data_IF_531396349230
#
_entry.id   IF_531396349230
#
_cell.length_a   1.000
_cell.length_b   1.000
_cell.length_c   1.000
_cell.angle_alpha   90.00
_cell.angle_beta   90.00
_cell.angle_gamma   90.00
#
_symmetry.space_group_name_H-M   'P 1'
#
loop_
_entity.id
_entity.type
_entity.pdbx_description
1 polymer ?
#
# COMPACT_ATOMS: atom_id res chain seq x y z
N UNK A 1 -0.99 -21.84 17.55
CA UNK A 1 -2.36 -21.61 16.91
C UNK A 1 -3.16 -21.81 18.04
N UNK A 2 -3.44 -20.66 18.76
CA UNK A 2 -4.85 -20.51 19.45
C UNK A 2 -5.86 -20.18 18.65
N UNK A 3 -6.95 -21.51 18.45
CA UNK A 3 -8.13 -21.13 17.85
C UNK A 3 -8.58 -19.70 18.19
N UNK A 4 -9.37 -18.61 17.83
CA UNK A 4 -10.12 -17.43 17.96
C UNK A 4 -11.80 -18.46 18.58
N UNK A 5 -11.67 -18.45 20.08
CA UNK A 5 -13.33 -18.82 19.88
C UNK A 5 -14.36 -18.15 19.33
N UNK A 6 -15.50 -18.73 18.74
CA UNK A 6 -16.41 -18.17 18.39
C UNK A 6 -17.07 -16.97 18.48
N UNK A 7 -17.12 -16.75 19.92
CA UNK A 7 -17.77 -15.34 20.14
C UNK A 7 -16.36 -14.39 19.86
N UNK A 8 -14.99 -14.54 20.09
CA UNK A 8 -14.31 -13.34 19.35
C UNK A 8 -14.63 -13.34 18.04
N UNK A 9 -14.55 -14.15 17.30
CA UNK A 9 -14.68 -13.52 15.54
C UNK A 9 -16.05 -13.33 15.66
N UNK A 10 -17.03 -13.50 16.11
CA UNK A 10 -18.44 -12.43 15.92
C UNK A 10 -18.33 -11.38 16.86
N UNK A 11 -17.70 -11.03 17.63
CA UNK A 11 -17.03 -9.43 18.64
C UNK A 11 -16.26 -9.09 17.05
N UNK A 12 -15.41 -9.86 16.75
CA UNK A 12 -14.13 -8.83 15.30
C UNK A 12 -15.43 -8.49 14.08
N UNK A 13 -16.26 -9.65 13.93
CA UNK A 13 -17.22 -9.44 12.99
C UNK A 13 -17.93 -7.96 12.79
N UNK A 14 -18.60 -8.03 14.49
CA UNK A 14 -19.13 -7.02 14.74
C UNK A 14 -18.41 -4.99 14.87
N UNK A 15 -17.14 -5.31 14.99
CA UNK A 15 -16.55 -4.31 15.20
C UNK A 15 -16.28 -3.96 13.49
N UNK A 16 -15.88 -4.76 12.62
CA UNK A 16 -15.46 -4.31 11.40
C UNK A 16 -16.89 -4.08 10.45
N UNK A 17 -17.88 -4.69 11.41
CA UNK A 17 -19.10 -4.44 10.29
C UNK A 17 -19.08 -3.22 9.36
N UNK A 18 -19.48 -2.93 7.90
CA UNK A 18 -19.69 -1.55 7.16
C UNK A 18 -17.91 -1.06 7.25
N UNK A 19 -17.11 -0.93 7.98
CA UNK A 19 -15.27 -0.95 7.24
C UNK A 19 -14.98 -1.84 6.04
N UNK A 20 -14.86 -0.92 5.32
CA UNK A 20 -14.27 -1.62 3.79
C UNK A 20 -13.42 -2.80 4.05
N UNK A 21 -13.37 -3.52 3.21
CA UNK A 21 -12.41 -4.67 3.79
C UNK A 21 -10.79 -4.74 3.14
N UNK A 22 -11.14 -3.50 1.96
CA UNK A 22 -9.99 -3.22 1.48
C UNK A 22 -9.61 -1.77 1.68
N UNK A 23 -8.46 -1.54 2.14
CA UNK A 23 -8.11 0.00 2.28
C UNK A 23 -7.46 0.47 0.90
N UNK A 24 -8.09 1.48 0.28
CA UNK A 24 -7.61 1.87 -0.90
C UNK A 24 -6.76 3.11 -0.69
N UNK A 25 -6.69 4.07 0.57
CA UNK A 25 -5.78 4.97 0.65
C UNK A 25 -4.00 4.30 1.07
N UNK A 26 -4.38 3.18 1.88
CA UNK A 26 -3.50 1.78 2.16
C UNK A 26 -2.77 1.51 0.65
N UNK A 27 -3.15 0.94 -0.13
CA UNK A 27 -3.05 0.40 -1.10
C UNK A 27 -2.25 1.49 -2.33
N UNK A 28 -2.66 2.99 -2.09
CA UNK A 28 -2.01 3.20 -3.30
C UNK A 28 -1.41 4.36 -2.38
N UNK A 29 -0.92 4.88 -1.44
CA UNK A 29 -0.03 5.29 -0.53
C UNK A 29 0.21 4.53 0.80
N UNK A 30 0.97 3.18 0.54
CA UNK A 30 0.96 2.75 1.72
C UNK A 30 2.79 3.10 2.71
N UNK A 31 3.39 3.34 2.02
CA UNK A 31 4.52 4.21 2.84
C UNK A 31 3.97 5.18 3.79
N UNK A 32 3.00 5.95 3.53
CA UNK A 32 2.55 7.72 4.35
C UNK A 32 1.16 7.02 4.98
N UNK A 33 0.29 6.13 4.71
CA UNK A 33 -0.97 5.42 4.96
C UNK A 33 -0.57 5.05 6.38
N UNK A 34 0.26 4.02 6.18
CA UNK A 34 1.10 3.29 7.12
C UNK A 34 1.33 3.72 8.54
N UNK A 35 2.44 4.85 8.50
CA UNK A 35 3.12 5.40 9.48
C UNK A 35 1.93 5.92 9.94
N UNK A 36 1.02 6.87 9.23
CA UNK A 36 -0.31 7.36 9.75
C UNK A 36 -1.34 7.19 11.12
N UNK A 37 -1.01 5.60 10.50
CA UNK A 37 -1.93 4.80 11.59
C UNK A 37 -1.16 3.77 12.68
N UNK A 38 -0.07 4.25 13.06
CA UNK A 38 1.29 3.54 13.31
C UNK A 38 1.49 2.52 13.52
N UNK A 39 1.63 2.09 12.24
CA UNK A 39 2.21 0.86 11.04
C UNK A 39 3.49 1.33 10.34
N UNK A 40 4.59 1.76 11.42
CA UNK A 40 5.81 2.07 11.13
C UNK A 40 6.83 1.66 9.93
N UNK A 41 6.74 0.58 10.21
CA UNK A 41 7.25 -0.51 8.94
C UNK A 41 7.13 -0.30 8.04
N UNK A 42 5.98 0.09 7.28
CA UNK A 42 5.09 0.47 6.17
C UNK A 42 6.08 1.63 5.26
N UNK A 43 7.07 2.17 6.26
CA UNK A 43 8.12 2.99 5.73
C UNK A 43 8.87 2.05 4.31
N UNK A 44 9.31 0.98 5.04
CA UNK A 44 9.70 0.44 3.82
C UNK A 44 9.14 -0.30 2.30
N UNK A 45 8.35 0.32 2.03
CA UNK A 45 7.64 0.66 1.11
C UNK A 45 8.28 1.33 0.38
N UNK A 46 9.18 2.39 0.67
CA UNK A 46 9.94 3.68 0.19
C UNK A 46 10.78 2.70 -0.51
N UNK A 47 12.02 1.97 0.16
CA UNK A 47 13.18 1.43 -0.94
C UNK A 47 12.70 -0.15 -1.46
N UNK A 48 11.24 -0.62 -1.20
CA UNK A 48 11.41 -1.52 -2.33
C UNK A 48 10.40 -1.35 -3.67
N UNK A 49 9.72 0.22 -3.30
CA UNK A 49 9.19 0.72 -4.45
C UNK A 49 10.44 0.89 -5.48
N UNK A 50 11.63 1.84 -4.69
CA UNK A 50 12.63 2.40 -5.57
C UNK A 50 13.59 0.80 -6.34
N UNK A 51 13.89 0.13 -5.62
CA UNK A 51 13.92 -1.50 -6.06
C UNK A 51 13.05 -2.15 -7.28
N UNK A 52 11.43 -1.75 -7.28
CA UNK A 52 10.40 -2.09 -8.30
C UNK A 52 10.37 -1.09 -9.73
N UNK A 53 10.60 -0.10 -9.36
CA UNK A 53 11.30 0.99 -10.25
C UNK A 53 12.24 0.52 -11.26
N UNK A 54 13.67 0.51 -10.15
CA UNK A 54 14.57 0.12 -11.22
C UNK A 54 14.53 -1.06 -11.96
N UNK A 55 14.04 -2.01 -11.11
CA UNK A 55 13.45 -4.16 -12.17
C UNK A 55 12.69 -3.55 -13.37
N UNK A 56 11.97 -2.67 -13.05
CA UNK A 56 11.04 -2.60 -14.55
C UNK A 56 11.48 -1.56 -15.61
N UNK A 57 12.42 -0.22 -14.85
CA UNK A 57 13.48 0.30 -15.75
C UNK A 57 14.26 -0.81 -16.50
N UNK A 58 15.06 -1.41 -15.80
CA UNK A 58 16.01 -2.37 -16.63
C UNK A 58 15.16 -3.50 -17.80
N UNK A 59 14.06 -4.29 -17.31
CA UNK A 59 12.98 -4.84 -18.18
C UNK A 59 12.94 -4.41 -19.94
N UNK A 60 12.54 -2.92 -19.29
CA UNK A 60 12.20 -1.81 -20.68
C UNK A 60 13.26 -1.56 -21.32
N UNK A 61 14.30 -1.03 -20.66
CA UNK A 61 16.02 -1.07 -21.65
C UNK A 61 16.39 -1.86 -22.69
N UNK A 62 16.41 -3.16 -21.41
CA UNK A 62 17.40 -4.77 -21.79
C UNK A 62 16.37 -5.19 -22.60
N UNK A 63 15.57 -5.53 -22.29
CA UNK A 63 14.25 -6.73 -23.11
C UNK A 63 15.02 -7.76 -23.21
N UNK A 64 15.45 -8.06 -22.26
CA UNK A 64 15.78 -9.93 -22.26
C UNK A 64 15.28 -10.54 -21.51
N UNK A 65 15.44 -12.10 -21.60
CA UNK A 65 14.14 -12.80 -20.99
C UNK A 65 14.32 -12.33 -19.49
N UNK A 66 15.57 -12.77 -18.94
CA UNK A 66 15.55 -12.68 -17.48
C UNK A 66 15.45 -11.25 -17.25
N UNK A 67 15.72 -9.77 -17.60
CA UNK A 67 15.04 -8.74 -17.02
C UNK A 67 13.68 -9.22 -16.80
N UNK A 68 12.81 -9.45 -17.88
CA UNK A 68 11.47 -9.29 -17.66
C UNK A 68 11.05 -10.49 -16.91
N UNK A 69 11.26 -11.73 -16.88
CA UNK A 69 11.24 -12.43 -15.88
C UNK A 69 11.13 -11.95 -14.16
N UNK A 70 12.21 -11.27 -14.09
CA UNK A 70 12.42 -10.30 -12.98
C UNK A 70 11.19 -9.52 -12.81
N UNK A 71 11.08 -8.76 -13.32
CA UNK A 71 10.17 -7.66 -13.69
C UNK A 71 8.77 -8.09 -12.99
N UNK A 72 8.21 -9.51 -13.71
CA UNK A 72 7.33 -10.11 -13.21
C UNK A 72 6.74 -10.01 -12.29
N UNK A 73 7.92 -11.31 -12.03
CA UNK A 73 7.88 -12.05 -9.96
C UNK A 73 7.68 -10.34 -9.34
N UNK A 74 8.96 -9.27 -9.32
CA UNK A 74 8.42 -8.11 -8.73
C UNK A 74 7.52 -7.46 -8.58
N UNK A 75 7.21 -7.01 -10.12
CA UNK A 75 5.45 -6.93 -10.08
C UNK A 75 4.25 -7.58 -9.18
N UNK A 76 3.89 -8.61 -9.63
CA UNK A 76 3.55 -9.96 -8.80
C UNK A 76 3.51 -9.89 -7.44
N UNK A 77 5.11 -9.96 -6.69
CA UNK A 77 4.97 -9.73 -5.06
C UNK A 77 4.69 -8.41 -4.96
N UNK A 78 5.36 -7.27 -5.39
CA UNK A 78 5.09 -6.42 -4.95
C UNK A 78 3.22 -5.79 -4.85
N UNK A 79 2.53 -6.56 -6.07
CA UNK A 79 0.70 -6.43 -5.82
C UNK A 79 0.84 -7.13 -4.57
N UNK A 80 0.43 -8.31 -4.99
CA UNK A 80 0.56 -8.99 -3.64
C UNK A 80 0.11 -8.45 -2.20
N UNK A 81 1.80 -8.25 -2.15
CA UNK A 81 2.11 -7.40 -0.83
C UNK A 81 1.42 -6.33 -0.20
N UNK A 82 1.16 -5.42 -1.19
CA UNK A 82 0.32 -4.40 -1.07
C UNK A 82 -0.94 -4.61 -1.00
N UNK A 83 -1.53 -5.43 -1.77
CA UNK A 83 -3.23 -5.84 -1.41
C UNK A 83 -3.25 -6.12 -0.21
N UNK A 84 -2.20 -7.29 0.21
CA UNK A 84 -2.35 -8.22 1.58
C UNK A 84 -1.54 -7.00 2.47
N UNK A 85 -1.07 -6.22 2.55
CA UNK A 85 -1.11 -4.76 3.39
C UNK A 85 -1.90 -4.43 3.71
N UNK A 86 -3.28 -3.76 2.00
CA UNK A 86 -4.19 -2.99 2.60
C UNK A 86 -5.32 -3.37 2.85
N UNK A 87 -5.78 -4.39 3.30
CA UNK A 87 -6.36 -5.61 3.67
C UNK A 87 -6.32 -5.85 5.22
N UNK A 88 -5.18 -6.29 5.49
CA UNK A 88 -4.78 -6.55 7.21
C UNK A 88 -4.27 -5.46 7.77
N UNK A 89 -3.87 -4.10 7.02
CA UNK A 89 -3.51 -2.51 7.81
C UNK A 89 -4.86 -1.93 8.23
N UNK A 90 -6.11 -2.59 7.52
CA UNK A 90 -7.33 -1.67 7.78
C UNK A 90 -7.91 -2.39 8.78
N UNK A 91 -8.06 -3.49 9.75
CA UNK A 91 -8.47 -3.82 11.56
C UNK A 91 -7.58 -3.33 11.84
N UNK A 92 -6.33 -3.44 12.10
CA UNK A 92 -5.34 -2.75 12.63
C UNK A 92 -5.77 -1.13 12.82
N UNK A 93 -5.92 -0.61 11.64
CA UNK A 93 -6.02 1.06 12.28
C UNK A 93 -6.90 1.54 12.30
N UNK A 94 -8.10 0.59 12.34
CA UNK A 94 -9.49 0.42 13.15
C UNK A 94 -9.08 0.48 14.54
N UNK A 95 -8.74 -0.96 15.14
CA UNK A 95 -8.76 -0.98 16.40
C UNK A 95 -7.84 0.07 17.25
N UNK A 96 -6.80 0.36 16.74
CA UNK A 96 -5.87 1.34 17.04
C UNK A 96 -6.89 2.70 17.29
N UNK A 97 -7.32 2.70 16.16
CA UNK A 97 -8.37 4.45 16.46
C UNK A 97 -9.52 4.19 17.53
N UNK A 98 -10.32 2.94 17.34
CA UNK A 98 -11.01 2.96 18.90
C UNK A 98 -10.29 3.08 20.21
N UNK A 99 -9.04 2.51 20.17
CA UNK A 99 -7.77 2.46 21.21
C UNK A 99 -7.45 3.68 21.70
N UNK A 100 -7.63 4.89 20.88
CA UNK A 100 -7.42 5.79 21.08
C UNK A 100 -9.15 6.77 21.47
N UNK A 101 -9.87 6.13 21.21
CA UNK A 101 -11.09 6.53 22.11
C UNK A 101 -12.33 7.56 20.54
N UNK A 102 -11.72 7.11 19.21
CA UNK A 102 -12.24 7.72 18.19
C UNK A 102 -13.70 6.77 17.88
N UNK A 103 -14.42 7.42 17.49
CA UNK A 103 -16.15 6.84 16.88
C UNK A 103 -15.58 6.37 15.71
N UNK A 104 -16.42 5.03 15.41
CA UNK A 104 -16.22 4.61 13.78
C UNK A 104 -16.83 5.64 12.59
N UNK A 105 -17.75 6.63 13.14
CA UNK A 105 -18.18 7.31 11.54
C UNK A 105 -17.25 8.55 11.73
N UNK A 106 -16.18 9.21 12.47
CA UNK A 106 -15.28 9.78 12.56
C UNK A 106 -14.05 9.18 11.82
N UNK A 107 -14.14 7.88 12.12
CA UNK A 107 -12.72 7.03 12.21
C UNK A 107 -13.56 7.17 10.46
N UNK A 108 -14.40 6.75 9.73
CA UNK A 108 -14.76 6.18 8.29
C UNK A 108 -14.46 7.70 7.67
N UNK A 109 -15.00 8.72 8.20
CA UNK A 109 -15.14 10.21 7.56
C UNK A 109 -13.29 10.62 7.00
N UNK A 110 -12.47 10.36 8.04
CA UNK A 110 -10.79 10.55 7.91
C UNK A 110 -10.37 9.38 6.61
N UNK A 111 -10.53 8.27 6.66
CA UNK A 111 -10.67 7.35 5.66
C UNK A 111 -10.98 7.50 4.30
N UNK A 112 -11.94 8.26 4.35
CA UNK A 112 -12.62 8.65 2.84
C UNK A 112 -11.82 10.05 2.47
N UNK A 113 -11.13 10.45 3.44
CA UNK A 113 -9.88 11.73 3.03
C UNK A 113 -9.01 10.97 2.37
N UNK A 114 -8.62 10.11 3.19
CA UNK A 114 -6.90 9.42 3.15
C UNK A 114 -7.28 9.14 1.38
N UNK A 115 -8.41 8.16 1.53
CA UNK A 115 -8.59 7.73 0.08
C UNK A 115 -7.96 8.46 -1.10
N UNK A 116 -9.00 9.55 -0.67
CA UNK A 116 -8.89 10.63 -1.90
C UNK A 116 -7.49 11.20 -2.08
N UNK A 117 -6.57 11.54 -0.67
CA UNK A 117 -5.53 11.54 -0.96
C UNK A 117 -4.29 10.92 -1.31
N UNK A 118 -4.36 9.63 -0.59
CA UNK A 118 -3.51 8.88 -1.30
C UNK A 118 -3.81 8.07 -2.83
N UNK A 119 -4.80 8.58 -3.58
CA UNK A 119 -4.86 8.22 -5.11
C UNK A 119 -4.82 8.87 -5.93
N UNK A 120 -5.08 10.37 -5.28
CA UNK A 120 -4.19 12.15 -6.00
C UNK A 120 -2.76 11.55 -6.01
N UNK A 121 -2.23 11.80 -4.81
CA UNK A 121 -1.26 11.36 -4.87
C UNK A 121 -0.38 10.03 -5.08
N UNK A 122 -0.54 8.96 -5.18
CA UNK A 122 -0.11 7.79 -5.89
C UNK A 122 -0.32 7.11 -7.10
N UNK A 123 -1.22 8.67 -7.74
CA UNK A 123 -1.56 8.83 -9.41
C UNK A 123 -0.43 9.84 -9.66
N UNK A 124 0.20 10.85 -8.57
CA UNK A 124 1.00 12.22 -9.25
C UNK A 124 2.28 11.30 -9.32
N UNK A 125 2.58 10.18 -8.23
CA UNK A 125 4.30 9.99 -8.08
C UNK A 125 4.34 8.82 -9.43
N UNK A 126 3.25 7.69 -9.37
CA UNK A 126 3.60 7.31 -10.61
C UNK A 126 3.86 8.12 -12.56
N UNK A 127 3.11 8.79 -11.97
CA UNK A 127 3.08 9.91 -13.35
C UNK A 127 4.30 10.42 -13.14
N UNK A 128 5.26 10.89 -12.03
CA UNK A 128 6.36 11.42 -12.03
C UNK A 128 7.53 10.59 -12.24
N UNK A 129 7.01 9.22 -11.65
CA UNK A 129 8.16 8.32 -11.31
C UNK A 129 8.46 7.93 -13.32
N UNK A 130 7.40 7.67 -13.74
CA UNK A 130 7.57 7.44 -15.81
C UNK A 130 8.04 8.43 -16.04
N UNK A 131 7.57 10.15 -15.69
CA UNK A 131 8.10 10.71 -16.74
C UNK A 131 9.95 10.61 -16.03
N UNK A 132 10.13 10.75 -15.12
CA UNK A 132 11.85 10.68 -14.87
C UNK A 132 12.85 9.31 -15.41
N UNK A 133 11.60 8.15 -15.30
CA UNK A 133 12.41 7.11 -15.96
C UNK A 133 12.65 7.30 -17.54
N UNK A 134 11.88 7.57 -18.13
CA UNK A 134 11.69 7.87 -19.43
C UNK A 134 11.86 9.09 -20.28
N UNK A 135 12.05 10.30 -19.47
CA UNK A 135 12.62 11.86 -19.73
C UNK A 135 13.95 12.14 -19.35
N UNK A 136 14.54 12.14 -18.15
CA UNK A 136 15.15 12.78 -17.11
C UNK A 136 15.98 11.21 -17.25
N UNK A 137 15.97 10.37 -16.77
CA UNK A 137 17.09 9.69 -16.27
C UNK A 137 17.86 9.09 -17.66
N UNK A 138 17.30 9.36 -18.57
CA UNK A 138 18.58 8.33 -19.57
C UNK A 138 19.05 9.88 -20.22
N UNK A 139 18.67 11.63 -19.58
CA UNK A 139 19.97 12.11 -19.93
C UNK A 139 21.30 12.54 -18.95
N UNK A 140 20.98 11.40 -17.80
CA UNK A 140 21.61 11.65 -16.21
C UNK A 140 22.75 10.90 -16.31
N UNK A 141 22.56 9.90 -17.62
CA UNK A 141 23.91 8.74 -17.75
C UNK A 141 24.08 8.74 -19.01
N UNK A 142 24.34 9.83 -19.91
CA UNK A 142 24.81 9.55 -21.10
C UNK A 142 26.19 10.56 -20.74
#
# INVERSE_FOLDING_TARGET
MTELTDEQIAREEKFLEGIPRLNIGALFLPPIWGPAHGMWAAILFYPIWLFADNTFYAAFTERTPLAIGIALIVLLTLTVGTVVFAILGQPFAAHRAASLGQDKETYLKRERIWTIASVIAGIAMIAAATYYNLVIRPTVGA
#
